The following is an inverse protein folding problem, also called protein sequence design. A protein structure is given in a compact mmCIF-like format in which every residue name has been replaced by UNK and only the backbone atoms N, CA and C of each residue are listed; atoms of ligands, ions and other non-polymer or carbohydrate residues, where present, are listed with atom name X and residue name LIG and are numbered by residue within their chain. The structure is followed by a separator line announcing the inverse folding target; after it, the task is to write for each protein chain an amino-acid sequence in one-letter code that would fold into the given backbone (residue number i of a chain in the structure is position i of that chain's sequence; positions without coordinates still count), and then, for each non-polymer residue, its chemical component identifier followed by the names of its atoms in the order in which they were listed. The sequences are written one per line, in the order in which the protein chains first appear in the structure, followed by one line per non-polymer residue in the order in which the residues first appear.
data_IF_901658927921
#
_entry.id   IF_901658927921
#
_cell.length_a   1.000
_cell.length_b   1.000
_cell.length_c   1.000
_cell.angle_alpha   90.00
_cell.angle_beta   90.00
_cell.angle_gamma   90.00
#
_symmetry.space_group_name_H-M   'P 1'
#
loop_
_entity.id
_entity.type
_entity.pdbx_description
1 polymer ?
#
# COMPACT_ATOMS: atom_id res chain seq x y z
N UNK A 1 -2.53 0.38 -25.26
CA UNK A 1 -2.46 -0.98 -26.53
C UNK A 1 -3.00 -1.74 -25.60
N UNK A 2 -4.44 -2.46 -25.98
CA UNK A 2 -4.94 -3.39 -25.84
C UNK A 2 -3.36 -5.24 -26.13
N UNK A 3 -2.69 -5.38 -24.75
CA UNK A 3 -2.28 -6.53 -24.97
C UNK A 3 -3.13 -7.95 -25.39
N UNK A 4 -2.64 -8.40 -26.61
CA UNK A 4 -3.39 -9.93 -26.82
C UNK A 4 -3.74 -10.83 -25.66
N UNK A 5 -2.44 -11.28 -25.30
CA UNK A 5 -2.04 -11.89 -24.52
C UNK A 5 -1.16 -11.19 -22.83
N UNK A 6 -1.92 -12.22 -21.78
CA UNK A 6 -1.53 -12.21 -20.51
C UNK A 6 -0.81 -13.43 -20.15
N UNK A 7 0.48 -12.97 -19.81
CA UNK A 7 0.93 -14.39 -18.67
C UNK A 7 0.82 -14.56 -17.20
N UNK A 8 0.64 -15.87 -16.86
CA UNK A 8 0.56 -15.58 -15.51
C UNK A 8 1.22 -14.94 -14.04
N UNK A 9 2.79 -15.08 -14.48
CA UNK A 9 3.12 -13.91 -13.59
C UNK A 9 3.72 -12.37 -14.35
N UNK A 10 2.81 -11.88 -15.07
CA UNK A 10 2.52 -10.31 -14.96
C UNK A 10 2.12 -9.61 -13.92
N UNK A 11 2.88 -8.72 -13.83
CA UNK A 11 2.21 -8.06 -12.63
C UNK A 11 0.75 -6.73 -13.33
N UNK A 12 -0.03 -6.79 -12.74
CA UNK A 12 -1.18 -5.94 -12.86
C UNK A 12 -1.32 -4.90 -13.15
N UNK A 13 -0.14 -3.77 -12.40
CA UNK A 13 -0.03 -2.49 -12.35
C UNK A 13 1.10 -2.33 -13.92
N UNK A 14 2.26 -2.91 -14.13
CA UNK A 14 2.95 -3.15 -14.78
C UNK A 14 2.47 -3.03 -16.47
N UNK A 15 1.58 -3.91 -16.83
CA UNK A 15 0.70 -4.40 -17.72
C UNK A 15 -0.20 -3.18 -18.09
N UNK A 16 -0.52 -1.82 -17.42
CA UNK A 16 -1.53 -0.41 -17.36
C UNK A 16 -2.81 -0.82 -16.66
N UNK A 17 -2.70 -1.90 -15.29
CA UNK A 17 -4.09 -1.83 -14.68
C UNK A 17 -3.90 -0.25 -13.89
N UNK A 18 -4.72 -0.45 -13.06
CA UNK A 18 -4.72 1.08 -12.23
C UNK A 18 -6.02 0.74 -10.94
N UNK A 19 -6.11 1.64 -10.08
CA UNK A 19 -7.52 0.91 -8.99
C UNK A 19 -8.47 1.18 -9.66
N UNK A 20 -9.11 1.76 -10.69
CA UNK A 20 -10.41 1.82 -11.21
C UNK A 20 -10.50 0.38 -11.93
N UNK A 21 -9.39 -0.25 -12.71
CA UNK A 21 -9.32 -1.96 -13.20
C UNK A 21 -9.11 -2.48 -12.05
N UNK A 22 -8.76 -2.27 -10.76
CA UNK A 22 -8.70 -3.19 -10.00
C UNK A 22 -10.33 -3.61 -9.57
N UNK A 23 -11.34 -2.58 -9.18
CA UNK A 23 -12.68 -2.46 -8.65
C UNK A 23 -13.23 -3.39 -10.36
N UNK A 24 -13.40 -3.09 -11.27
CA UNK A 24 -13.39 -3.84 -12.43
C UNK A 24 -12.99 -5.52 -12.64
N UNK A 25 -12.07 -5.62 -12.20
CA UNK A 25 -11.24 -7.07 -12.42
C UNK A 25 -12.14 -7.70 -10.96
N UNK A 26 -12.29 -7.31 -10.03
CA UNK A 26 -12.86 -7.90 -8.46
C UNK A 26 -14.37 -7.90 -9.30
N UNK A 27 -15.15 -7.33 -9.87
CA UNK A 27 -16.37 -7.68 -10.28
C UNK A 27 -16.67 -8.61 -10.73
N UNK A 28 -15.81 -8.65 -12.58
CA UNK A 28 -15.84 -9.93 -13.26
C UNK A 28 -15.30 -10.94 -12.26
N UNK A 29 -14.18 -11.28 -11.20
CA UNK A 29 -13.68 -12.72 -10.58
C UNK A 29 -14.75 -12.85 -9.57
N UNK A 30 -15.91 -12.04 -9.33
CA UNK A 30 -16.42 -12.36 -8.77
C UNK A 30 -18.26 -13.34 -9.24
N UNK A 31 -18.43 -12.44 -10.48
CA UNK A 31 -19.41 -12.76 -11.48
C UNK A 31 -19.03 -14.17 -11.98
N UNK A 32 -17.69 -14.62 -12.84
CA UNK A 32 -17.02 -15.97 -13.04
C UNK A 32 -16.36 -16.91 -12.71
N UNK A 33 -15.76 -16.21 -11.24
CA UNK A 33 -14.83 -17.13 -10.54
C UNK A 33 -15.56 -17.64 -9.49
N UNK A 34 -16.18 -19.26 -8.58
CA UNK A 34 -17.32 -19.47 -8.08
C UNK A 34 -15.86 -19.40 -6.44
N UNK A 35 -14.84 -20.08 -6.69
CA UNK A 35 -14.24 -19.97 -5.39
C UNK A 35 -13.66 -17.89 -5.04
N UNK A 36 -14.06 -17.46 -6.25
CA UNK A 36 -14.01 -15.60 -5.33
C UNK A 36 -15.53 -14.85 -5.13
N UNK A 37 -16.39 -16.03 -5.21
CA UNK A 37 -17.67 -15.64 -4.82
C UNK A 37 -18.25 -15.60 -2.93
N UNK A 38 -17.49 -16.45 -2.55
CA UNK A 38 -17.37 -16.36 -1.22
C UNK A 38 -16.74 -15.47 -0.30
N UNK A 39 -15.84 -14.65 -1.08
CA UNK A 39 -15.01 -13.88 -0.57
C UNK A 39 -16.43 -12.51 -0.86
N UNK A 40 -15.77 -11.58 0.70
CA UNK A 40 -16.11 -10.25 0.60
C UNK A 40 -15.39 -9.54 -0.62
N UNK A 41 -16.00 -8.44 -1.01
CA UNK A 41 -15.64 -7.51 -1.66
C UNK A 41 -13.89 -6.37 -1.52
N UNK A 42 -14.45 -6.38 -0.72
CA UNK A 42 -12.77 -5.96 0.38
C UNK A 42 -11.73 -6.86 0.40
N UNK A 43 -12.08 -7.53 0.92
CA UNK A 43 -11.26 -8.80 1.06
C UNK A 43 -10.08 -9.43 -0.56
N UNK A 44 -11.38 -8.96 -1.12
CA UNK A 44 -10.61 -10.22 -2.97
C UNK A 44 -10.22 -8.77 -3.12
N UNK A 45 -10.79 -7.11 -3.47
CA UNK A 45 -9.42 -6.34 -3.68
C UNK A 45 -8.40 -6.13 -2.98
N UNK A 46 -8.05 -6.40 -1.63
CA UNK A 46 -7.09 -6.44 -0.81
C UNK A 46 -5.56 -7.61 -1.71
N UNK A 47 -6.69 -8.74 -1.79
CA UNK A 47 -6.11 -9.90 -2.37
C UNK A 47 -5.25 -9.91 -3.55
N UNK A 48 -5.79 -9.15 -4.49
CA UNK A 48 -5.37 -9.07 -5.70
C UNK A 48 -4.52 -7.45 -5.51
N UNK A 49 -4.41 -6.91 -4.84
CA UNK A 49 -3.32 -5.52 -4.62
C UNK A 49 -1.96 -6.12 -3.93
N UNK A 50 -2.32 -6.95 -3.01
CA UNK A 50 -0.88 -7.90 -2.29
C UNK A 50 -0.39 -8.54 -3.46
N UNK A 51 -1.29 -9.33 -4.38
CA UNK A 51 -0.86 -10.45 -5.09
C UNK A 51 -1.34 -9.86 -6.42
N UNK A 52 -1.08 -8.76 -7.31
CA UNK A 52 -1.01 -8.56 -8.53
C UNK A 52 -0.79 -9.20 -9.58
N UNK A 53 -0.89 -10.50 -9.44
CA UNK A 53 -0.58 -11.87 -11.01
C UNK A 53 -1.59 -12.37 -10.85
N UNK A 54 -1.68 -13.16 -12.20
CA UNK A 54 -3.13 -14.25 -11.97
C UNK A 54 -2.65 -15.56 -11.19
N UNK A 55 -1.15 -16.04 -10.84
CA UNK A 55 -0.93 -16.79 -10.19
C UNK A 55 -0.91 -16.41 -8.78
N UNK A 56 -0.93 -15.43 -8.41
CA UNK A 56 -0.79 -15.25 -7.07
C UNK A 56 -2.11 -15.04 -6.11
N UNK A 57 -3.44 -14.23 -7.41
CA UNK A 57 -4.79 -14.29 -6.59
C UNK A 57 -5.04 -15.63 -6.63
N UNK A 58 -4.80 -16.66 -7.72
CA UNK A 58 -5.33 -17.77 -8.24
C UNK A 58 -5.22 -18.83 -6.74
N UNK A 59 -3.67 -18.52 -6.29
CA UNK A 59 -3.04 -19.30 -5.30
C UNK A 59 -4.08 -18.87 -3.44
N UNK A 60 -4.09 -17.23 -3.94
CA UNK A 60 -4.80 -17.22 -2.74
C UNK A 60 -6.40 -17.41 -2.67
N UNK A 61 -7.16 -17.70 -3.74
CA UNK A 61 -8.59 -18.06 -3.48
C UNK A 61 -8.67 -19.90 -3.34
N UNK A 62 -7.30 -20.31 -4.07
CA UNK A 62 -7.36 -21.57 -3.62
C UNK A 62 -6.86 -21.91 -2.49
N UNK A 63 -6.14 -20.94 -1.73
CA UNK A 63 -6.35 -21.73 -0.59
C UNK A 63 -7.03 -20.77 0.75
N UNK A 64 -8.01 -19.93 0.37
CA UNK A 64 -9.45 -20.23 0.76
C UNK A 64 -9.24 -18.75 1.53
N UNK A 65 -10.17 -18.05 1.94
CA UNK A 65 -9.88 -16.90 2.96
C UNK A 65 -9.17 -17.49 4.12
N UNK A 66 -8.15 -16.26 4.27
CA UNK A 66 -7.47 -16.62 5.59
C UNK A 66 -7.96 -16.63 6.84
N UNK A 67 -7.94 -17.40 7.58
CA UNK A 67 -8.11 -17.83 8.74
C UNK A 67 -7.72 -16.41 9.62
N UNK A 68 -8.69 -15.82 10.67
CA UNK A 68 -8.30 -14.75 10.97
C UNK A 68 -7.10 -14.97 12.06
N UNK A 69 -6.58 -15.93 12.05
CA UNK A 69 -5.62 -15.95 13.42
C UNK A 69 -4.17 -16.03 12.96
N UNK A 70 -3.66 -15.52 11.69
CA UNK A 70 -2.41 -15.28 10.80
C UNK A 70 -2.04 -14.07 10.40
N UNK A 71 -2.78 -12.88 10.54
CA UNK A 71 -2.02 -11.92 10.43
C UNK A 71 -1.13 -11.39 11.89
N UNK A 72 0.22 -11.96 11.05
CA UNK A 72 1.33 -11.12 11.75
C UNK A 72 1.03 -9.41 11.55
N UNK A 73 0.87 -8.93 12.63
CA UNK A 73 0.64 -7.02 12.65
C UNK A 73 2.07 -7.00 12.01
N UNK A 74 1.60 -6.95 10.34
CA UNK A 74 3.04 -6.04 9.75
C UNK A 74 2.91 -4.38 10.25
N UNK A 75 3.88 -4.04 10.27
CA UNK A 75 4.54 -2.65 10.98
C UNK A 75 4.19 -1.46 9.64
N UNK A 76 3.59 -0.48 10.56
CA UNK A 76 3.27 0.49 9.21
C UNK A 76 4.76 0.89 8.58
N UNK A 77 5.88 1.26 9.58
CA UNK A 77 7.44 1.60 9.66
C UNK A 77 7.52 0.76 8.39
N UNK A 78 8.13 1.07 7.66
CA UNK A 78 9.13 -0.21 7.18
C UNK A 78 10.22 0.38 6.49
N UNK A 79 11.61 -0.08 6.85
CA UNK A 79 12.92 0.56 6.82
C UNK A 79 13.50 0.34 5.55
N UNK A 80 13.55 0.93 4.33
CA UNK A 80 13.94 0.58 3.38
C UNK A 80 15.33 0.57 2.81
N UNK A 81 16.61 1.57 3.49
CA UNK A 81 17.33 1.89 4.20
C UNK A 81 17.49 2.99 5.31
N UNK A 82 18.78 2.10 6.29
CA UNK A 82 19.32 2.63 7.65
C UNK A 82 20.34 3.22 6.51
N UNK A 83 19.93 4.69 7.26
CA UNK A 83 21.39 5.55 6.82
C UNK A 83 21.99 6.42 8.17
N UNK A 84 22.88 7.06 7.94
CA UNK A 84 23.90 7.26 9.00
C UNK A 84 23.54 8.53 9.73
N UNK A 85 23.04 9.58 9.28
CA UNK A 85 22.53 10.91 9.69
C UNK A 85 21.28 11.14 10.29
N UNK A 86 20.35 12.20 11.04
CA UNK A 86 19.52 12.82 11.18
C UNK A 86 18.38 12.89 10.39
N UNK A 87 18.40 12.42 8.97
CA UNK A 87 17.46 12.93 8.11
C UNK A 87 17.21 11.57 7.44
N UNK A 88 15.52 11.56 7.12
CA UNK A 88 14.72 10.48 6.31
C UNK A 88 14.17 11.14 5.10
N UNK A 89 13.96 10.36 4.36
CA UNK A 89 13.21 10.33 2.80
C UNK A 89 12.29 8.99 3.11
N UNK A 90 10.92 9.45 2.92
CA UNK A 90 10.02 9.19 3.92
C UNK A 90 8.41 8.59 2.57
N UNK A 91 8.33 7.44 1.84
CA UNK A 91 8.10 7.45 1.09
C UNK A 91 6.33 7.04 1.58
N UNK A 92 4.89 7.38 1.70
CA UNK A 92 3.91 7.69 2.06
C UNK A 92 3.02 6.81 0.74
N UNK A 93 2.23 5.45 1.09
CA UNK A 93 1.55 4.82 0.64
C UNK A 93 0.57 4.97 -0.11
N UNK A 94 -0.46 4.98 -1.04
CA UNK A 94 -1.28 5.68 -2.24
C UNK A 94 -2.88 5.45 -1.33
N UNK A 95 -3.95 5.72 -2.13
CA UNK A 95 -5.36 5.03 -1.87
C UNK A 95 -5.30 3.50 -1.85
N UNK A 96 -4.58 2.41 -2.08
CA UNK A 96 -4.61 1.25 -2.19
C UNK A 96 -3.87 1.02 -0.40
N UNK A 97 -3.29 1.54 0.36
CA UNK A 97 -2.38 1.27 1.64
C UNK A 97 -1.25 0.75 1.49
N UNK A 98 -0.74 0.33 -0.11
CA UNK A 98 0.83 -0.15 -0.10
C UNK A 98 1.63 0.61 -0.81
N UNK A 99 2.98 0.60 -0.53
CA UNK A 99 4.14 1.21 -1.47
C UNK A 99 4.28 0.55 -2.61
N UNK A 100 3.23 -0.22 -3.70
CA UNK A 100 3.66 -0.73 -4.42
C UNK A 100 4.03 0.10 -5.97
N UNK A 101 3.13 1.51 -5.57
CA UNK A 101 3.78 2.37 -7.07
C UNK A 101 5.07 3.02 -6.91
N UNK A 102 5.96 2.61 -5.46
CA UNK A 102 7.24 2.85 -5.52
C UNK A 102 8.24 2.33 -6.12
N UNK A 103 7.75 1.13 -6.23
CA UNK A 103 9.04 -0.15 -6.63
C UNK A 103 9.59 0.25 -7.71
N UNK A 104 9.39 1.12 -8.59
CA UNK A 104 10.66 1.07 -9.66
C UNK A 104 11.30 2.37 -9.32
N UNK A 105 11.05 3.25 -8.69
CA UNK A 105 11.61 4.42 -7.92
C UNK A 105 12.38 3.91 -6.88
N UNK A 106 12.19 3.18 -5.83
CA UNK A 106 13.07 2.99 -4.88
C UNK A 106 14.81 2.35 -5.29
N UNK A 107 14.79 1.46 -6.21
CA UNK A 107 16.64 1.42 -6.67
C UNK A 107 17.14 2.62 -6.61
N UNK A 108 16.63 3.80 -7.26
CA UNK A 108 17.54 5.10 -7.42
C UNK A 108 17.21 5.89 -6.38
N UNK A 109 16.33 5.67 -5.32
CA UNK A 109 16.46 6.27 -3.87
C UNK A 109 17.32 5.50 -3.09
N UNK A 110 17.61 4.51 -3.43
CA UNK A 110 18.95 4.08 -2.72
C UNK A 110 20.67 4.85 -2.37
N UNK A 111 20.44 5.43 -3.47
CA UNK A 111 21.80 6.60 -3.29
C UNK A 111 21.41 7.96 -2.71
N UNK A 112 20.37 8.33 -2.29
CA UNK A 112 20.17 9.31 -1.45
C UNK A 112 20.55 9.36 0.41
N UNK A 113 21.09 10.46 0.53
CA UNK A 113 21.82 10.48 2.04
C UNK A 113 20.49 10.26 3.36
N UNK A 114 21.14 9.81 3.78
CA UNK A 114 20.15 9.63 5.25
C UNK A 114 19.54 7.93 5.31
N UNK A 115 18.40 8.33 6.06
CA UNK A 115 17.13 6.87 5.95
C UNK A 115 16.17 6.74 4.51
N UNK A 116 16.02 5.42 4.36
CA UNK A 116 14.90 5.53 3.38
C UNK A 116 13.83 4.77 4.07
N UNK A 117 12.77 5.29 4.43
CA UNK A 117 11.65 4.58 5.07
C UNK A 117 10.43 4.93 4.11
N UNK A 118 9.07 3.72 4.65
CA UNK A 118 8.47 4.27 4.27
C UNK A 118 6.75 3.68 4.79
N UNK A 119 6.35 4.23 4.79
CA UNK A 119 4.84 3.98 5.12
C UNK A 119 3.98 3.28 5.09
N UNK A 120 3.20 2.21 5.10
CA UNK A 120 1.98 1.68 4.91
C UNK A 120 1.15 1.78 5.63
N UNK A 121 -0.57 0.88 5.21
CA UNK A 121 -1.49 0.77 5.84
C UNK A 121 -0.94 -0.84 6.70
N UNK A 122 -1.08 -1.05 7.70
CA UNK A 122 -0.73 -2.45 8.64
C UNK A 122 -2.17 -2.84 8.64
N UNK A 123 -3.60 -2.15 8.83
CA UNK A 123 -4.50 -2.57 9.40
C UNK A 123 -5.29 -2.48 8.11
N UNK A 124 -6.13 -2.87 7.38
CA UNK A 124 -6.67 -2.39 6.35
C UNK A 124 -8.34 -2.50 7.23
N UNK A 125 -8.78 -3.21 7.59
CA UNK A 125 -9.89 -3.10 8.57
C UNK A 125 -10.32 -1.78 8.86
N UNK A 126 -9.15 -1.07 10.17
CA UNK A 126 -8.76 0.20 10.64
C UNK A 126 -9.09 0.80 9.68
N UNK A 127 -8.47 0.73 8.30
CA UNK A 127 -8.47 1.71 7.74
C UNK A 127 -9.88 1.95 6.72
N UNK A 128 -10.69 0.96 6.28
CA UNK A 128 -11.52 0.78 5.82
C UNK A 128 -12.67 1.19 6.68
N UNK A 129 -12.93 0.97 7.93
CA UNK A 129 -13.30 1.59 8.87
C UNK A 129 -13.87 3.15 9.26
N UNK A 130 -12.55 3.59 9.09
CA UNK A 130 -12.49 5.21 8.76
C UNK A 130 -13.72 5.81 7.95
N UNK A 131 -13.91 6.78 8.56
CA UNK A 131 -15.12 7.85 7.78
C UNK A 131 -14.28 8.32 6.66
N UNK A 132 -14.74 8.86 5.41
CA UNK A 132 -14.20 9.18 4.29
C UNK A 132 -13.34 10.45 4.47
N UNK A 133 -14.19 11.62 4.86
CA UNK A 133 -13.68 12.69 5.38
C UNK A 133 -12.84 13.00 6.40
N UNK A 134 -12.67 11.84 8.04
CA UNK A 134 -11.82 12.11 8.17
C UNK A 134 -10.51 11.18 8.04
N UNK A 135 -10.31 10.36 6.94
CA UNK A 135 -9.00 9.13 6.89
C UNK A 135 -7.71 9.65 7.16
N UNK A 136 -7.74 11.40 6.21
CA UNK A 136 -6.66 11.38 6.08
C UNK A 136 -5.68 12.20 7.35
N UNK A 137 -6.54 12.92 8.15
CA UNK A 137 -5.79 13.57 9.34
C UNK A 137 -6.21 12.58 10.44
N UNK A 138 -6.87 11.03 10.31
CA UNK A 138 -6.35 10.15 10.89
C UNK A 138 -5.21 9.28 10.74
N UNK A 139 -4.82 8.84 9.40
CA UNK A 139 -3.09 8.73 8.76
C UNK A 139 -2.27 9.86 8.87
N UNK A 140 -2.18 11.35 9.07
CA UNK A 140 -1.93 11.85 9.33
C UNK A 140 -1.13 11.94 10.79
N UNK A 141 -1.71 12.38 11.79
CA UNK A 141 -2.07 11.59 13.16
C UNK A 141 -0.92 10.42 13.54
N UNK A 142 -1.33 9.53 12.52
CA UNK A 142 -1.14 8.16 13.08
C UNK A 142 0.34 8.27 13.12
N UNK A 143 0.67 8.43 11.38
CA UNK A 143 1.46 8.10 10.92
C UNK A 143 3.16 9.47 11.16
N UNK A 144 2.59 10.78 11.61
CA UNK A 144 3.24 11.75 12.50
C UNK A 144 3.79 11.01 13.63
N UNK A 145 3.05 10.41 14.50
CA UNK A 145 3.54 9.65 16.00
C UNK A 145 4.63 8.77 15.05
N UNK A 146 4.31 7.74 14.59
CA UNK A 146 5.24 6.66 13.88
C UNK A 146 6.79 7.38 13.46
N UNK A 147 6.43 8.73 12.83
CA UNK A 147 7.68 9.23 12.63
C UNK A 147 8.51 9.89 13.61
N UNK A 148 8.09 10.75 14.70
CA UNK A 148 8.31 11.63 16.02
C UNK A 148 9.10 10.01 16.61
N UNK A 149 8.68 8.96 16.41
CA UNK A 149 9.23 7.78 17.64
C UNK A 149 10.78 6.96 17.22
N UNK A 150 10.91 7.72 15.61
CA UNK A 150 11.95 7.22 14.90
C UNK A 150 13.65 8.46 15.18
N UNK A 151 13.13 9.08 15.62
CA UNK A 151 14.12 9.73 16.48
C UNK A 151 14.81 11.01 15.41
N UNK A 152 14.66 11.01 13.95
CA UNK A 152 14.88 11.72 13.09
C UNK A 152 14.51 13.02 13.55
N UNK A 153 15.37 14.01 13.14
CA UNK A 153 15.42 15.81 13.22
C UNK A 153 14.76 16.20 11.92
N UNK A 154 14.89 15.22 10.63
CA UNK A 154 14.71 16.03 9.49
C UNK A 154 13.77 14.73 8.37
N UNK A 155 12.46 15.52 7.95
CA UNK A 155 11.86 14.15 6.95
C UNK A 155 11.27 14.97 5.91
N UNK A 156 12.00 14.17 4.52
CA UNK A 156 11.32 14.88 3.34
C UNK A 156 10.45 13.86 3.32
N UNK A 157 9.06 14.05 2.89
CA UNK A 157 7.89 13.39 2.68
C UNK A 157 7.29 13.35 1.25
N UNK A 158 7.33 11.94 1.55
CA UNK A 158 7.04 11.73 -0.77
C UNK A 158 5.59 11.24 -0.66
N UNK A 159 4.54 11.57 -1.33
CA UNK A 159 2.99 10.84 -1.53
C UNK A 159 2.50 11.02 -2.57
N UNK A 160 2.61 9.95 -3.39
CA UNK A 160 2.24 9.63 -4.54
C UNK A 160 0.10 9.71 -4.23
N UNK A 161 -0.66 10.20 -5.31
CA UNK A 161 -1.90 10.25 -5.12
C UNK A 161 -2.58 10.77 -3.58
N UNK A 162 -3.63 9.75 -2.74
CA UNK A 162 -4.08 10.04 -1.79
C UNK A 162 -2.80 10.29 -0.75
N UNK A 163 -1.72 9.67 -0.86
CA UNK A 163 -0.19 9.72 -0.55
C UNK A 163 0.30 11.44 -0.31
N UNK A 164 -0.01 11.90 -0.69
CA UNK A 164 0.31 13.19 -1.36
C UNK A 164 -0.43 14.20 0.12
N UNK A 165 -1.84 14.01 -0.11
CA UNK A 165 -2.79 14.74 0.98
C UNK A 165 -2.28 13.99 2.40
N UNK A 166 -2.22 13.25 2.40
CA UNK A 166 -1.40 12.24 3.81
C UNK A 166 0.28 12.98 4.23
N UNK A 167 0.44 12.93 3.39
CA UNK A 167 1.92 13.73 3.57
C UNK A 167 1.83 15.21 3.99
N UNK A 168 1.04 15.42 3.45
CA UNK A 168 1.21 17.03 3.89
C UNK A 168 0.41 17.24 4.93
N UNK A 169 -0.86 16.12 5.60
CA UNK A 169 -1.21 16.60 6.99
C UNK A 169 -0.59 15.81 8.09
N UNK A 170 1.04 14.37 7.59
CA UNK A 170 1.56 14.29 8.60
C UNK A 170 2.66 15.77 8.57
N UNK A 171 3.01 16.45 7.96
CA UNK A 171 4.08 17.42 8.12
C UNK A 171 3.48 18.86 8.84
N UNK A 172 2.02 19.05 8.79
CA UNK A 172 1.52 19.78 9.77
C UNK A 172 2.10 19.54 10.75
N UNK A 173 1.54 18.25 11.12
CA UNK A 173 1.98 17.72 12.27
C UNK A 173 3.18 17.68 13.40
N UNK A 174 4.06 16.80 12.26
CA UNK A 174 5.66 17.35 13.09
C UNK A 174 6.19 19.06 12.78
N UNK A 175 5.17 19.91 12.75
CA UNK A 175 6.01 20.90 12.41
C UNK A 175 4.99 22.17 13.75
N UNK A 176 4.53 21.61 14.42
CA UNK A 176 3.81 21.96 15.76
C UNK A 176 3.95 21.45 17.13
#
# INVERSE_FOLDING_TARGET
MKKEKIWKNENFYEIGGDSLLVAQVVAKMKEKIEEAKAWDWDKLMIALIESPTIEGISKKLMEGLPSEETKEKQESLIILKQGNNNKALVLIHDGTGTISPYNQVIPFLHSTEGSLLALQCNDMEEYLSVKPEKLIQFLGEKYAKILIDTEKEVYDLVGYCMGGLIALETAKILTE
#
